data_IF_227723062748
#
_entry.id   IF_227723062748
#
_cell.length_a   1.000
_cell.length_b   1.000
_cell.length_c   1.000
_cell.angle_alpha   90.00
_cell.angle_beta   90.00
_cell.angle_gamma   90.00
#
_symmetry.space_group_name_H-M   'P 1'
#
loop_
_entity.id
_entity.type
_entity.pdbx_description
1 polymer ?
#
# COMPACT_ATOMS: atom_id res chain seq x y z
N UNK A 1 69.02 -56.96 -13.84
CA UNK A 1 69.74 -56.28 -12.61
C UNK A 1 70.34 -54.83 -12.20
N UNK A 2 70.02 -54.23 -10.64
CA UNK A 2 70.78 -53.44 -10.43
C UNK A 2 70.59 -51.74 -11.21
N UNK A 3 69.52 -50.86 -10.57
CA UNK A 3 70.01 -50.15 -9.66
C UNK A 3 71.01 -48.76 -9.63
N UNK A 4 70.58 -47.38 -10.23
CA UNK A 4 71.35 -46.56 -10.10
C UNK A 4 70.85 -45.50 -8.60
N UNK A 5 71.38 -45.38 -7.31
CA UNK A 5 70.73 -44.57 -6.57
C UNK A 5 71.58 -43.03 -7.04
N UNK A 6 70.73 -41.85 -6.81
CA UNK A 6 71.08 -41.07 -5.74
C UNK A 6 69.55 -40.12 -5.76
N UNK A 7 69.28 -39.45 -4.33
CA UNK A 7 68.39 -38.67 -3.91
C UNK A 7 68.07 -37.00 -3.66
N UNK A 8 67.80 -36.64 -4.54
CA UNK A 8 67.52 -34.70 -4.36
C UNK A 8 66.05 -34.74 -4.10
N UNK A 9 65.54 -33.91 -2.78
CA UNK A 9 64.66 -33.77 -2.69
C UNK A 9 64.17 -32.53 -3.33
N UNK A 10 62.88 -31.77 -3.03
CA UNK A 10 61.21 -32.41 -2.80
C UNK A 10 60.19 -30.99 -3.22
N UNK A 11 59.15 -31.57 -3.57
CA UNK A 11 58.11 -30.84 -3.24
C UNK A 11 57.91 -29.70 -4.61
N UNK A 12 57.30 -29.70 -5.31
CA UNK A 12 55.81 -29.51 -5.95
C UNK A 12 55.06 -29.03 -5.11
N UNK A 13 54.11 -27.82 -5.33
CA UNK A 13 52.75 -26.93 -4.50
C UNK A 13 53.08 -25.42 -5.42
N UNK A 14 52.39 -25.69 -6.56
CA UNK A 14 50.58 -25.52 -6.31
C UNK A 14 50.02 -23.90 -6.66
N UNK A 15 49.55 -23.04 -7.91
CA UNK A 15 48.26 -22.97 -7.28
C UNK A 15 48.58 -21.27 -7.53
N UNK A 16 48.15 -20.64 -8.65
CA UNK A 16 47.63 -19.85 -9.02
C UNK A 16 46.22 -20.09 -9.38
N UNK A 17 45.59 -18.61 -7.74
CA UNK A 17 44.44 -18.50 -7.57
C UNK A 17 44.04 -17.86 -6.68
N UNK A 18 44.23 -16.09 -6.84
CA UNK A 18 44.48 -15.40 -5.88
C UNK A 18 43.76 -13.82 -6.40
N UNK A 19 43.59 -13.47 -7.42
CA UNK A 19 43.32 -12.24 -7.36
C UNK A 19 41.64 -11.47 -8.05
N UNK A 20 40.88 -12.79 -8.20
CA UNK A 20 39.25 -11.87 -8.44
C UNK A 20 38.23 -11.53 -6.93
N UNK A 21 39.15 -12.06 -5.86
CA UNK A 21 37.80 -12.03 -4.81
C UNK A 21 37.92 -10.15 -4.35
N UNK A 22 39.04 -9.28 -4.62
CA UNK A 22 39.12 -7.94 -3.77
C UNK A 22 38.52 -6.59 -4.28
N UNK A 23 37.75 -6.87 -5.54
CA UNK A 23 36.91 -6.17 -6.69
C UNK A 23 34.99 -5.98 -6.25
N UNK A 24 34.49 -7.29 -5.56
CA UNK A 24 33.11 -7.29 -4.92
C UNK A 24 33.01 -7.11 -4.07
N UNK A 25 34.04 -6.58 -2.47
CA UNK A 25 33.51 -6.37 -1.53
C UNK A 25 33.41 -4.89 -1.40
N UNK A 26 33.99 -4.02 -2.41
CA UNK A 26 34.53 -2.70 -2.39
C UNK A 26 33.03 -1.30 -3.10
N UNK A 27 32.29 -2.64 -3.79
CA UNK A 27 31.17 -2.03 -4.44
C UNK A 27 29.55 -1.94 -3.52
N UNK A 28 30.01 -2.92 -2.19
CA UNK A 28 29.08 -2.86 -0.99
C UNK A 28 29.08 -1.60 -0.26
N UNK A 29 29.82 -0.87 -0.16
CA UNK A 29 30.12 -0.15 0.78
C UNK A 29 29.88 1.42 0.86
N UNK A 30 29.90 1.82 -0.36
CA UNK A 30 29.29 3.53 -0.68
C UNK A 30 27.90 3.27 -1.37
N UNK A 31 26.69 3.02 -0.86
CA UNK A 31 25.44 3.33 -0.39
C UNK A 31 25.01 3.65 1.28
N UNK A 32 25.34 5.08 1.16
CA UNK A 32 24.97 5.85 2.72
C UNK A 32 23.88 5.18 2.89
N UNK A 33 23.83 4.92 4.60
CA UNK A 33 22.80 3.95 5.35
C UNK A 33 21.40 4.98 5.03
N UNK A 34 21.55 6.85 5.35
CA UNK A 34 20.82 7.22 4.61
C UNK A 34 20.47 7.66 3.24
N UNK A 35 20.86 6.68 2.52
CA UNK A 35 19.95 6.02 1.09
C UNK A 35 18.98 4.99 1.25
N UNK A 36 19.39 4.58 2.21
CA UNK A 36 18.15 2.77 2.49
C UNK A 36 17.09 3.45 3.48
N UNK A 37 17.33 4.61 4.17
CA UNK A 37 15.93 5.17 4.28
C UNK A 37 15.11 5.97 3.54
N UNK A 38 14.82 5.23 2.47
CA UNK A 38 13.17 6.07 2.43
C UNK A 38 12.70 6.03 3.27
N UNK A 39 12.06 7.50 3.23
CA UNK A 39 11.18 7.57 4.27
C UNK A 39 10.04 6.85 4.37
N UNK A 40 9.54 5.61 5.72
CA UNK A 40 8.74 4.60 5.63
C UNK A 40 7.44 5.29 5.37
N UNK A 41 7.40 5.96 5.18
CA UNK A 41 5.62 7.04 5.23
C UNK A 41 5.93 6.80 3.37
N UNK A 42 6.56 6.96 2.52
CA UNK A 42 6.25 7.03 1.25
C UNK A 42 6.40 5.51 0.80
N UNK A 43 6.96 4.26 1.46
CA UNK A 43 6.77 2.44 1.49
C UNK A 43 5.17 2.71 1.64
N UNK A 44 4.40 2.95 3.20
CA UNK A 44 3.01 3.24 3.08
C UNK A 44 1.97 3.77 2.22
N UNK A 45 2.78 4.71 1.23
CA UNK A 45 1.56 5.46 0.92
C UNK A 45 1.85 4.45 -0.73
N UNK A 46 2.79 3.48 -1.21
CA UNK A 46 2.90 2.86 -2.14
C UNK A 46 1.97 1.91 -1.96
N UNK A 47 2.12 1.20 -0.54
CA UNK A 47 1.07 0.10 -0.21
C UNK A 47 -0.58 0.27 -0.05
N UNK A 48 -0.96 1.77 0.25
CA UNK A 48 -1.85 1.79 0.08
C UNK A 48 -2.19 2.26 -1.43
N UNK A 49 -1.55 2.75 -1.82
CA UNK A 49 -2.07 2.44 -3.43
C UNK A 49 -2.00 1.59 -4.67
N UNK A 50 -1.31 0.40 -3.83
CA UNK A 50 -1.19 -0.74 -4.88
C UNK A 50 -2.23 -1.52 -3.94
N UNK A 51 -3.12 -1.56 -3.13
CA UNK A 51 -3.79 -2.26 -2.54
C UNK A 51 -5.27 -1.96 -2.58
N UNK A 52 -5.36 -0.62 -2.89
CA UNK A 52 -6.48 0.83 -3.70
C UNK A 52 -6.59 0.35 -4.74
N UNK A 53 -5.27 -0.43 -5.62
CA UNK A 53 -5.68 -0.10 -7.55
C UNK A 53 -6.09 -1.83 -7.34
N UNK A 54 -5.49 -2.90 -6.79
CA UNK A 54 -5.70 -4.05 -7.08
C UNK A 54 -7.07 -4.38 -6.69
N UNK A 55 -7.39 -3.72 -5.47
CA UNK A 55 -9.12 -4.21 -4.92
C UNK A 55 -10.04 -3.01 -5.77
N UNK A 56 -10.05 -2.08 -6.76
CA UNK A 56 -10.41 -1.21 -7.21
C UNK A 56 -11.02 -2.19 -8.80
N UNK A 57 -9.91 -2.30 -9.24
CA UNK A 57 -9.61 -3.42 -10.62
C UNK A 57 -10.54 -4.58 -10.18
N UNK A 58 -10.52 -5.09 -9.28
CA UNK A 58 -10.90 -6.71 -8.64
C UNK A 58 -12.46 -6.25 -8.83
N UNK A 59 -13.15 -5.17 -7.70
CA UNK A 59 -14.02 -4.94 -7.84
C UNK A 59 -14.91 -4.26 -8.57
N UNK A 60 -14.18 -3.87 -10.23
CA UNK A 60 -14.92 -3.55 -10.99
C UNK A 60 -15.18 -4.79 -11.68
N UNK A 61 -14.42 -5.49 -11.89
CA UNK A 61 -14.37 -6.84 -12.62
C UNK A 61 -15.87 -7.93 -11.83
N UNK A 62 -15.98 -7.84 -10.80
CA UNK A 62 -16.93 -8.67 -9.79
C UNK A 62 -18.09 -7.82 -9.96
N UNK A 63 -18.22 -6.39 -10.43
CA UNK A 63 -19.24 -5.45 -10.52
C UNK A 63 -20.23 -5.63 -12.10
N UNK A 64 -19.05 -6.39 -12.56
CA UNK A 64 -19.90 -6.41 -14.19
C UNK A 64 -21.09 -7.46 -14.14
N UNK A 65 -21.84 -6.99 -14.85
CA UNK A 65 -23.16 -7.45 -14.90
C UNK A 65 -24.03 -7.49 -13.89
N UNK A 66 -23.74 -7.08 -12.99
CA UNK A 66 -24.25 -6.91 -11.96
C UNK A 66 -25.69 -5.66 -12.22
N UNK A 67 -26.86 -6.18 -12.65
CA UNK A 67 -27.55 -4.99 -12.55
C UNK A 67 -28.70 -4.51 -11.25
N UNK A 68 -28.84 -5.40 -10.31
CA UNK A 68 -29.31 -4.75 -9.23
C UNK A 68 -27.96 -4.51 -8.45
N UNK A 69 -28.68 -3.02 -8.31
CA UNK A 69 -27.67 -2.03 -7.67
C UNK A 69 -27.66 -2.47 -6.13
N UNK A 70 -28.73 -2.66 -5.52
CA UNK A 70 -28.34 -3.13 -4.21
C UNK A 70 -27.65 -4.56 -3.73
N UNK A 71 -27.95 -5.74 -4.86
CA UNK A 71 -26.77 -6.78 -4.64
C UNK A 71 -25.57 -6.30 -4.90
N UNK A 72 -25.24 -5.20 -5.99
CA UNK A 72 -23.81 -4.79 -6.02
C UNK A 72 -23.29 -3.99 -4.82
N UNK A 73 -23.86 -3.23 -4.23
CA UNK A 73 -23.83 -2.75 -2.78
C UNK A 73 -23.64 -3.29 -1.59
N UNK A 74 -24.27 -4.69 -1.69
CA UNK A 74 -23.75 -5.84 -0.66
C UNK A 74 -22.52 -6.49 -1.11
N UNK A 75 -22.37 -7.00 -2.33
CA UNK A 75 -21.38 -7.33 -2.77
C UNK A 75 -19.73 -6.22 -2.31
N UNK A 76 -19.70 -5.17 -2.58
CA UNK A 76 -18.75 -4.49 -2.50
C UNK A 76 -18.82 -4.36 -0.49
N UNK A 77 -19.93 -4.00 0.12
CA UNK A 77 -19.66 -4.09 1.70
C UNK A 77 -19.22 -5.45 2.34
N UNK A 78 -19.77 -6.41 2.18
CA UNK A 78 -19.41 -8.17 2.39
C UNK A 78 -17.88 -8.12 2.26
N UNK A 79 -16.99 -7.59 1.03
CA UNK A 79 -15.77 -7.68 -0.30
C UNK A 79 -15.04 -6.72 1.11
N UNK A 80 -15.57 -5.90 1.45
CA UNK A 80 -14.42 -5.03 2.15
C UNK A 80 -14.25 -5.07 3.30
N UNK A 81 -15.47 -5.37 3.94
CA UNK A 81 -15.46 -5.58 5.72
C UNK A 81 -14.35 -6.01 6.72
N UNK A 82 -14.04 -7.66 6.28
CA UNK A 82 -13.07 -8.11 6.70
C UNK A 82 -11.52 -7.76 6.57
N UNK A 83 -10.97 -6.56 5.63
CA UNK A 83 -9.83 -6.43 5.05
C UNK A 83 -9.21 -5.57 6.46
N UNK A 84 -8.10 -6.05 6.48
CA UNK A 84 -7.03 -4.77 7.37
C UNK A 84 -5.89 -5.20 6.69
N UNK A 85 -5.11 -4.37 7.36
CA UNK A 85 -3.69 -3.97 6.53
C UNK A 85 -2.99 -3.64 7.10
N UNK A 86 -1.55 -3.51 7.38
CA UNK A 86 -0.36 -2.49 7.87
C UNK A 86 -0.15 -3.30 9.79
N UNK A 87 0.83 -3.34 10.27
CA UNK A 87 1.29 -3.99 11.45
C UNK A 87 0.07 -3.35 12.41
N UNK A 88 -0.59 -2.29 12.18
CA UNK A 88 -1.18 -1.98 13.70
C UNK A 88 -2.89 -1.81 13.27
N UNK A 89 -3.43 -2.89 12.32
CA UNK A 89 -4.04 -3.31 11.66
C UNK A 89 -4.91 -2.04 11.59
N UNK A 90 -4.32 -0.49 11.04
CA UNK A 90 -5.01 0.39 10.88
C UNK A 90 -5.36 0.59 9.18
N UNK A 91 -4.97 0.20 8.77
CA UNK A 91 -5.35 -0.08 6.72
C UNK A 91 -6.63 -0.51 6.91
N UNK A 92 -7.44 -0.02 6.47
CA UNK A 92 -9.14 -0.48 5.98
C UNK A 92 -9.55 0.79 5.00
N UNK A 93 -10.84 -0.31 4.07
CA UNK A 93 -11.07 0.27 3.20
C UNK A 93 -12.54 1.09 3.20
N UNK A 94 -12.70 2.04 2.69
CA UNK A 94 -14.08 2.92 2.78
C UNK A 94 -14.20 3.21 0.89
N UNK A 95 -15.30 2.85 0.31
CA UNK A 95 -16.16 3.30 -0.77
C UNK A 95 -17.76 4.14 -0.61
N UNK A 96 -17.51 5.19 -1.33
CA UNK A 96 -18.16 6.30 -1.57
C UNK A 96 -18.96 6.55 -3.07
N UNK A 97 -19.91 6.51 -3.68
CA UNK A 97 -20.27 7.21 -4.99
C UNK A 97 -20.01 8.98 -4.68
N UNK A 98 -19.72 9.21 -6.07
CA UNK A 98 -19.88 10.51 -6.60
C UNK A 98 -20.31 11.85 -5.96
N UNK A 99 -21.68 11.48 -5.83
CA UNK A 99 -22.30 12.62 -4.75
C UNK A 99 -22.23 12.24 -3.03
N UNK A 100 -21.12 11.72 -2.58
CA UNK A 100 -20.38 11.24 -1.08
C UNK A 100 -21.39 10.75 -0.50
N UNK A 101 -21.66 10.10 -1.40
CA UNK A 101 -22.93 8.94 -0.33
C UNK A 101 -21.64 7.84 0.31
N UNK A 102 -21.66 7.31 1.49
CA UNK A 102 -20.56 6.24 1.71
C UNK A 102 -21.56 4.97 1.19
N UNK A 103 -21.04 4.30 1.00
CA UNK A 103 -21.36 2.52 -0.08
C UNK A 103 -21.15 1.96 1.13
N UNK A 104 -19.92 1.73 1.52
CA UNK A 104 -19.31 1.08 2.25
C UNK A 104 -18.07 1.09 3.15
N UNK A 105 -17.92 1.12 4.52
CA UNK A 105 -16.94 1.46 5.66
C UNK A 105 -16.45 0.78 6.07
N UNK A 106 -15.48 0.20 6.03
CA UNK A 106 -15.35 -0.67 7.20
C UNK A 106 -14.86 -1.24 8.51
N UNK A 107 -14.64 0.17 8.96
CA UNK A 107 -14.36 0.17 10.63
C UNK A 107 -15.44 0.44 10.75
N UNK A 108 -16.09 1.37 9.90
CA UNK A 108 -17.63 2.48 10.40
C UNK A 108 -18.67 1.85 9.87
N UNK A 109 -19.34 1.36 9.84
CA UNK A 109 -20.63 0.68 9.12
C UNK A 109 -21.52 1.63 9.33
N UNK A 110 -21.58 2.57 10.45
CA UNK A 110 -23.10 3.45 10.74
C UNK A 110 -22.80 4.43 9.93
N UNK A 111 -21.99 4.86 8.79
CA UNK A 111 -21.87 5.50 7.78
C UNK A 111 -22.38 5.31 6.71
N UNK A 112 -22.54 3.93 6.46
CA UNK A 112 -23.47 3.32 5.29
C UNK A 112 -24.33 3.76 5.10
N UNK A 113 -24.68 4.18 3.89
CA UNK A 113 -26.25 5.22 3.48
C UNK A 113 -26.00 6.75 3.41
N UNK A 114 -25.37 7.02 4.16
CA UNK A 114 -25.07 8.78 5.02
C UNK A 114 -24.53 9.48 3.72
N UNK A 115 -24.99 10.29 3.65
CA UNK A 115 -24.27 11.36 2.66
C UNK A 115 -23.92 12.43 3.56
N UNK A 116 -22.77 12.10 3.11
CA UNK A 116 -21.24 13.32 4.12
C UNK A 116 -20.42 15.08 3.22
N UNK A 117 -21.79 15.00 2.09
CA UNK A 117 -20.89 16.06 1.18
C UNK A 117 -20.39 16.94 2.23
N UNK A 118 -21.82 17.78 2.97
CA UNK A 118 -21.17 19.24 4.34
C UNK A 118 -20.14 18.47 5.29
N UNK A 119 -19.80 17.20 5.35
CA UNK A 119 -18.70 16.87 6.56
C UNK A 119 -17.61 17.40 6.83
N UNK A 120 -17.25 18.12 7.79
CA UNK A 120 -15.69 18.70 8.10
C UNK A 120 -14.76 17.69 8.97
N UNK A 121 -13.83 17.69 8.62
CA UNK A 121 -13.28 17.25 9.72
C UNK A 121 -12.89 18.35 10.69
N UNK A 122 -12.04 17.86 11.42
CA UNK A 122 -11.59 19.02 12.96
C UNK A 122 -10.69 19.56 12.28
N UNK A 123 -10.05 19.90 11.03
CA UNK A 123 -9.41 21.37 10.26
C UNK A 123 -10.56 21.98 9.14
N UNK A 124 -11.67 21.56 9.62
CA UNK A 124 -12.62 22.34 8.55
C UNK A 124 -12.53 21.83 7.11
N UNK A 125 -11.94 21.05 6.79
CA UNK A 125 -12.20 19.91 5.48
C UNK A 125 -13.07 19.00 4.97
N UNK A 126 -13.39 19.74 4.13
CA UNK A 126 -14.68 18.62 3.45
C UNK A 126 -14.31 17.34 2.86
N UNK A 127 -14.03 16.46 3.93
CA UNK A 127 -13.10 15.48 3.25
C UNK A 127 -13.65 14.49 2.25
N UNK A 128 -15.32 14.29 1.91
CA UNK A 128 -15.32 13.48 1.14
C UNK A 128 -15.62 14.15 -0.54
N UNK A 129 -15.82 15.56 -0.32
CA UNK A 129 -15.37 16.25 -1.72
C UNK A 129 -14.44 16.28 -2.49
N UNK A 130 -13.26 16.57 -1.24
CA UNK A 130 -11.52 15.90 -2.07
C UNK A 130 -11.52 15.08 -2.68
N UNK A 131 -11.51 13.96 -1.61
CA UNK A 131 -11.61 12.16 -2.12
C UNK A 131 -12.51 12.40 -3.47
N UNK A 132 -13.66 12.67 -3.34
CA UNK A 132 -14.39 12.44 -5.02
C UNK A 132 -13.88 13.36 -6.38
N UNK A 133 -13.29 14.41 -5.63
CA UNK A 133 -12.35 14.98 -6.36
C UNK A 133 -11.52 14.56 -7.32
N UNK A 134 -11.02 14.13 -6.47
CA UNK A 134 -9.49 13.18 -6.91
C UNK A 134 -9.95 12.03 -7.54
N UNK A 135 -10.65 11.17 -7.06
CA UNK A 135 -11.21 9.95 -7.71
C UNK A 135 -11.85 10.75 -9.31
N UNK A 136 -12.72 11.67 -9.35
CA UNK A 136 -12.95 11.92 -10.96
C UNK A 136 -11.82 12.52 -11.49
N UNK A 137 -10.82 12.45 -11.15
CA UNK A 137 -9.42 13.02 -12.07
C UNK A 137 -8.34 11.82 -12.49
N UNK A 138 -9.17 10.58 -11.82
CA UNK A 138 -8.54 9.18 -12.23
C UNK A 138 -7.93 8.57 -10.93
N UNK A 139 -7.93 9.69 -9.78
CA UNK A 139 -7.28 8.84 -8.42
C UNK A 139 -6.52 9.81 -8.01
N UNK A 140 -5.95 9.45 -6.63
CA UNK A 140 -4.76 10.81 -6.37
C UNK A 140 -4.89 10.88 -4.90
N UNK A 141 -3.73 11.15 -4.50
CA UNK A 141 -3.43 11.27 -2.45
C UNK A 141 -4.21 12.43 -2.03
N UNK A 142 -4.70 12.40 -0.90
CA UNK A 142 -5.40 13.49 -0.14
C UNK A 142 -5.23 13.43 1.12
N UNK A 143 -4.54 14.41 1.87
CA UNK A 143 -4.30 14.81 3.14
C UNK A 143 -5.73 15.16 3.45
N UNK A 144 -6.06 14.19 5.28
CA UNK A 144 -7.18 14.90 5.76
C UNK A 144 -7.06 14.45 7.18
N UNK A 145 -8.11 14.62 8.45
CA UNK A 145 -8.07 13.92 9.46
C UNK A 145 -9.32 13.03 9.52
N UNK A 146 -8.90 12.17 10.07
CA UNK A 146 -10.15 11.43 10.21
C UNK A 146 -10.05 9.94 12.03
N UNK A 147 -10.58 9.29 12.40
CA UNK A 147 -10.52 8.42 12.97
C UNK A 147 -9.82 7.05 13.01
N UNK A 148 -8.85 7.34 13.62
CA UNK A 148 -8.01 5.54 13.49
C UNK A 148 -8.54 4.72 14.16
N UNK A 149 -8.50 3.98 13.80
CA UNK A 149 -9.27 2.42 14.44
C UNK A 149 -8.75 1.90 15.70
N UNK A 150 -9.37 1.98 16.65
CA UNK A 150 -8.65 1.88 17.85
C UNK A 150 -8.37 3.05 18.84
N UNK A 151 -8.57 4.15 18.57
CA UNK A 151 -7.82 5.42 18.92
C UNK A 151 -9.22 6.30 18.94
N UNK A 152 -8.67 6.86 19.98
CA UNK A 152 -9.92 8.48 20.04
C UNK A 152 -9.51 9.16 19.48
N UNK A 153 -10.27 10.62 18.49
CA UNK A 153 -9.93 11.37 18.09
C UNK A 153 -9.40 10.88 16.99
N UNK A 154 -9.83 12.57 15.94
CA UNK A 154 -9.16 12.07 14.36
C UNK A 154 -7.83 12.30 14.47
N UNK A 155 -7.18 11.74 13.93
CA UNK A 155 -5.52 11.76 13.46
C UNK A 155 -5.59 12.37 12.34
N UNK A 156 -4.29 12.79 11.51
CA UNK A 156 -3.57 12.72 10.10
C UNK A 156 -3.67 11.79 9.51
N UNK A 157 -4.50 11.19 8.38
CA UNK A 157 -4.70 10.69 7.38
C UNK A 157 -3.91 11.21 5.85
N UNK A 158 -2.96 10.14 5.55
CA UNK A 158 -2.61 9.83 3.92
C UNK A 158 -3.60 9.33 2.92
N UNK A 159 -4.30 10.06 3.22
CA UNK A 159 -5.51 8.69 1.54
C UNK A 159 -5.52 8.54 0.60
N UNK A 160 -5.19 7.43 -0.50
CA UNK A 160 -5.27 7.11 -1.51
C UNK A 160 -6.82 6.53 -2.18
N UNK A 161 -6.91 7.59 -2.99
CA UNK A 161 -8.39 7.31 -3.75
C UNK A 161 -8.46 6.69 -5.27
N UNK A 162 -9.25 6.12 -5.76
CA UNK A 162 -9.38 5.87 -7.10
C UNK A 162 -10.72 5.45 -7.48
N UNK A 163 -11.58 5.87 -8.90
CA UNK A 163 -12.55 4.95 -9.22
C UNK A 163 -12.59 3.66 -8.92
N UNK A 164 -13.84 2.53 -9.10
CA UNK A 164 -13.68 1.59 -9.27
C UNK A 164 -14.43 1.70 -10.54
N UNK A 165 -13.53 0.58 -11.67
CA UNK A 165 -13.88 0.99 -13.23
C UNK A 165 -15.51 0.27 -13.20
N UNK A 166 -16.26 1.02 -14.07
CA UNK A 166 -17.46 0.50 -14.45
C UNK A 166 -18.73 0.77 -13.64
N UNK A 167 -18.44 1.89 -12.90
CA UNK A 167 -19.47 2.32 -12.05
C UNK A 167 -19.37 3.74 -11.44
N UNK A 168 -20.30 4.26 -10.61
CA UNK A 168 -20.37 5.35 -9.62
C UNK A 168 -19.55 5.62 -8.67
N UNK A 169 -18.83 4.47 -7.99
CA UNK A 169 -18.16 4.71 -6.89
C UNK A 169 -16.53 4.74 -7.26
N UNK A 170 -16.24 5.63 -6.05
CA UNK A 170 -14.53 5.18 -5.42
C UNK A 170 -14.42 4.55 -4.04
N UNK A 171 -12.86 4.19 -4.47
CA UNK A 171 -12.81 2.96 -3.32
C UNK A 171 -11.22 4.15 -2.85
N UNK A 172 -11.38 4.20 -1.26
CA UNK A 172 -9.79 4.47 -1.14
C UNK A 172 -9.28 4.00 0.05
N UNK A 173 -8.25 4.06 0.41
CA UNK A 173 -7.61 3.66 1.72
C UNK A 173 -6.27 4.64 2.47
N UNK A 174 -6.19 4.59 2.87
CA UNK A 174 -4.86 5.21 3.47
C UNK A 174 -3.57 4.97 4.30
N UNK A 175 -2.57 6.04 5.25
CA UNK A 175 -1.45 5.78 6.17
C UNK A 175 -2.13 6.54 6.94
N UNK A 176 -1.81 6.36 8.35
CA UNK A 176 -1.39 7.21 9.58
C UNK A 176 -0.30 7.42 9.68
N UNK A 177 0.61 8.77 9.40
CA UNK A 177 1.87 8.69 9.69
C UNK A 177 1.84 8.74 11.29
N UNK A 178 3.14 8.23 11.59
CA UNK A 178 3.25 8.12 13.38
C UNK A 178 3.48 9.93 13.61
N UNK A 179 3.22 9.65 15.26
CA UNK A 179 3.33 11.08 15.28
C UNK A 179 5.13 11.24 15.71
#
# INVERSE_FOLDING_TARGET
MKAVFVRGERSLGRLAGSVVLGLIMCWAALVPAEALAMPALGCAEREAQSVVHATAVGLGALLQGQSDAQAGVELIRKFVAPIRFYPDNSGYFYVYDTNCVNIAHATQPDLQGKNLYDHQDTKGKYVIRALAEAAKKGGGFVDFYWVKPGDKGEHKKIGYVEPIPGTNYFIGSGVYPGK
#
